data_IF_880173832850
#
_entry.id   IF_880173832850
#
_cell.length_a   1.000
_cell.length_b   1.000
_cell.length_c   1.000
_cell.angle_alpha   90.00
_cell.angle_beta   90.00
_cell.angle_gamma   90.00
#
_symmetry.space_group_name_H-M   'P 1'
#
loop_
_entity.id
_entity.type
_entity.pdbx_description
1 polymer ?
#
# COMPACT_ATOMS: atom_id res chain seq x y z
N UNK A 1 -0.57 -12.71 22.92
CA UNK A 1 -0.21 -12.65 21.09
C UNK A 1 0.47 -11.89 21.13
N UNK A 2 1.86 -12.09 19.95
CA UNK A 2 2.34 -11.15 19.42
C UNK A 2 1.09 -10.42 18.12
N UNK A 3 0.89 -8.83 19.33
CA UNK A 3 0.02 -8.14 17.94
C UNK A 3 1.38 -7.63 16.98
N UNK A 4 1.26 -8.84 15.81
CA UNK A 4 2.23 -8.26 14.65
C UNK A 4 2.28 -7.25 14.02
N UNK A 5 2.01 -5.95 14.06
CA UNK A 5 1.33 -4.84 13.00
C UNK A 5 2.63 -4.47 11.76
N UNK A 6 1.98 -5.11 10.69
CA UNK A 6 2.97 -5.31 9.53
C UNK A 6 3.25 -3.71 9.24
N UNK A 7 2.20 -2.46 8.89
CA UNK A 7 2.51 -1.21 9.07
C UNK A 7 3.11 -0.64 9.88
N UNK A 8 4.38 0.17 10.13
CA UNK A 8 4.49 0.57 10.85
C UNK A 8 4.65 2.39 11.02
N UNK A 9 3.61 3.11 11.11
CA UNK A 9 3.43 3.99 10.83
C UNK A 9 4.41 5.38 11.39
N UNK A 10 4.50 4.96 13.02
CA UNK A 10 5.58 5.71 13.63
C UNK A 10 7.25 5.92 12.66
N UNK A 11 7.46 4.56 12.01
CA UNK A 11 8.73 4.84 10.87
C UNK A 11 8.17 5.22 9.63
N UNK A 12 7.24 4.96 9.16
CA UNK A 12 6.34 5.99 7.92
C UNK A 12 6.88 7.85 8.21
N UNK A 13 6.14 8.23 9.50
CA UNK A 13 5.99 9.32 9.69
C UNK A 13 7.54 9.89 9.43
N UNK A 14 8.48 9.13 10.07
CA UNK A 14 9.69 9.90 10.21
C UNK A 14 10.44 9.69 9.00
N UNK A 15 10.60 8.75 7.61
CA UNK A 15 10.86 8.63 7.12
C UNK A 15 10.21 9.67 5.68
N UNK A 16 8.98 9.85 5.98
CA UNK A 16 8.25 10.89 5.09
C UNK A 16 8.46 12.59 5.39
N UNK A 17 8.51 12.64 6.48
CA UNK A 17 9.90 14.04 7.01
C UNK A 17 10.92 13.98 6.43
N UNK A 18 12.09 13.02 6.11
CA UNK A 18 13.02 13.10 5.56
C UNK A 18 13.19 12.88 4.02
N UNK A 19 12.13 12.43 3.76
CA UNK A 19 12.14 12.25 1.98
C UNK A 19 11.17 13.15 1.48
N UNK A 20 11.65 14.57 0.69
CA UNK A 20 11.07 15.54 0.51
C UNK A 20 10.18 15.47 -0.85
N UNK A 21 9.82 14.53 -0.74
CA UNK A 21 8.56 14.67 -2.15
C UNK A 21 7.39 15.27 -1.78
N UNK A 22 7.17 16.01 -2.65
CA UNK A 22 5.79 16.77 -2.38
C UNK A 22 4.30 15.62 -2.75
N UNK A 23 3.69 15.94 -2.16
CA UNK A 23 2.37 14.93 -2.23
C UNK A 23 1.82 14.33 -3.28
N UNK A 24 2.36 15.71 -4.60
CA UNK A 24 1.96 15.40 -5.86
C UNK A 24 2.79 14.24 -6.57
N UNK A 25 4.16 13.97 -6.14
CA UNK A 25 5.70 13.47 -6.30
C UNK A 25 4.82 11.75 -5.76
N UNK A 26 4.69 11.81 -4.46
CA UNK A 26 4.23 10.52 -3.82
C UNK A 26 2.95 9.80 -4.61
N UNK A 27 1.85 10.68 -4.95
CA UNK A 27 0.83 10.07 -5.95
C UNK A 27 1.21 9.69 -7.35
N UNK A 28 2.49 10.16 -8.06
CA UNK A 28 2.94 9.43 -8.87
C UNK A 28 3.93 8.30 -8.65
N UNK A 29 4.02 8.15 -7.44
CA UNK A 29 4.91 7.00 -7.16
C UNK A 29 3.80 5.82 -6.74
N UNK A 30 2.94 6.38 -6.14
CA UNK A 30 1.88 5.65 -6.15
C UNK A 30 1.49 4.86 -7.09
N UNK A 31 1.08 5.31 -8.15
CA UNK A 31 0.68 5.04 -9.64
C UNK A 31 1.97 4.02 -10.59
N UNK A 32 3.23 4.17 -10.30
CA UNK A 32 4.54 3.64 -10.69
C UNK A 32 4.07 1.97 -9.71
N UNK A 33 4.32 2.30 -8.52
CA UNK A 33 3.97 0.57 -7.57
C UNK A 33 2.51 0.05 -7.85
N UNK A 34 1.93 0.77 -8.00
CA UNK A 34 0.61 -0.08 -8.85
C UNK A 34 0.74 -0.75 -10.25
N UNK A 35 1.39 -0.49 -10.65
CA UNK A 35 1.57 -1.03 -12.37
C UNK A 35 2.90 -1.43 -12.27
N UNK A 36 3.69 -1.45 -10.75
CA UNK A 36 4.59 -2.89 -10.98
C UNK A 36 3.72 -4.28 -10.63
N UNK A 37 2.49 -3.74 -9.63
CA UNK A 37 2.22 -5.12 -8.84
C UNK A 37 1.34 -5.73 -10.26
N UNK A 38 0.66 -4.69 -11.25
CA UNK A 38 0.06 -5.00 -12.68
C UNK A 38 1.22 -6.05 -13.20
N UNK A 39 2.49 -5.79 -13.32
CA UNK A 39 3.46 -6.40 -14.06
C UNK A 39 3.84 -7.46 -13.41
N UNK A 40 4.04 -7.73 -12.05
CA UNK A 40 4.61 -8.70 -11.48
C UNK A 40 3.16 -9.74 -11.59
N UNK A 41 2.04 -9.23 -11.10
CA UNK A 41 0.97 -10.66 -11.71
C UNK A 41 0.93 -11.38 -13.13
N UNK A 42 0.65 -10.20 -14.14
CA UNK A 42 1.00 -10.87 -15.31
C UNK A 42 2.03 -11.45 -15.73
N UNK A 43 3.05 -11.38 -14.95
CA UNK A 43 4.49 -12.14 -15.49
C UNK A 43 4.41 -13.40 -14.89
N UNK A 44 3.91 -13.16 -13.35
CA UNK A 44 3.55 -14.53 -12.84
C UNK A 44 2.84 -15.65 -13.37
N UNK A 45 1.54 -15.11 -13.88
CA UNK A 45 0.62 -15.61 -14.75
C UNK A 45 0.84 -16.28 -15.87
N UNK A 46 1.68 -15.73 -16.39
CA UNK A 46 2.30 -15.79 -17.93
C UNK A 46 1.41 -15.18 -18.96
N UNK A 47 0.85 -14.40 -18.80
CA UNK A 47 0.12 -13.65 -19.42
C UNK A 47 1.03 -13.21 -20.93
N UNK A 48 0.08 -13.24 -21.95
CA UNK A 48 0.55 -12.93 -23.34
C UNK A 48 1.80 -11.72 -23.37
N UNK A 49 2.34 -11.71 -23.83
CA UNK A 49 4.02 -10.72 -23.37
C UNK A 49 4.04 -10.13 -22.35
N UNK A 50 3.93 -10.93 -21.23
CA UNK A 50 4.73 -10.43 -19.91
C UNK A 50 5.08 -11.93 -18.87
N UNK A 51 4.98 -12.93 -19.97
CA UNK A 51 5.64 -14.11 -19.27
C UNK A 51 7.46 -13.93 -19.03
N UNK A 52 7.99 -13.28 -20.09
CA UNK A 52 9.50 -13.22 -20.41
C UNK A 52 10.16 -12.58 -19.16
N UNK A 53 9.36 -11.68 -18.46
CA UNK A 53 9.81 -10.96 -17.28
C UNK A 53 9.93 -12.00 -16.10
N UNK A 54 9.64 -13.26 -16.08
CA UNK A 54 9.66 -14.43 -15.15
C UNK A 54 9.39 -14.08 -13.63
N UNK A 55 8.99 -12.76 -12.88
CA UNK A 55 8.41 -12.56 -11.94
C UNK A 55 7.63 -13.67 -11.04
N UNK A 56 7.77 -13.68 -9.69
CA UNK A 56 7.41 -14.69 -8.95
C UNK A 56 6.49 -14.03 -7.76
N UNK A 57 5.79 -15.21 -7.13
CA UNK A 57 4.73 -14.33 -5.90
C UNK A 57 5.44 -13.48 -5.00
N UNK A 58 6.90 -13.87 -4.76
CA UNK A 58 7.94 -13.04 -3.91
C UNK A 58 7.80 -11.61 -4.34
N UNK A 59 7.55 -11.24 -5.84
CA UNK A 59 7.81 -10.11 -6.30
C UNK A 59 6.52 -9.67 -6.04
N UNK A 60 5.22 -10.29 -6.33
CA UNK A 60 4.25 -9.62 -6.41
C UNK A 60 3.75 -8.67 -4.80
N UNK A 61 4.12 -9.83 -4.01
CA UNK A 61 4.17 -9.64 -2.42
C UNK A 61 5.30 -8.23 -2.10
N UNK A 62 6.41 -8.35 -2.69
CA UNK A 62 6.93 -7.07 -2.79
C UNK A 62 6.24 -5.86 -3.34
N UNK A 63 6.01 -5.99 -4.68
CA UNK A 63 5.40 -4.54 -5.21
C UNK A 63 3.71 -4.14 -4.15
N UNK A 64 3.19 -4.87 -3.83
CA UNK A 64 1.98 -4.59 -2.70
C UNK A 64 2.51 -4.10 -1.52
N UNK A 65 3.72 -4.15 -1.03
CA UNK A 65 3.75 -3.72 0.19
C UNK A 65 4.59 -2.24 -0.38
N UNK A 66 5.21 -1.99 -1.25
CA UNK A 66 5.37 -0.81 -1.88
C UNK A 66 4.34 0.11 -1.86
N UNK A 67 3.04 -0.49 -2.91
CA UNK A 67 1.97 -0.05 -2.86
C UNK A 67 1.55 0.73 -1.21
N UNK A 68 1.53 -0.34 0.02
CA UNK A 68 0.74 0.14 1.19
C UNK A 68 2.21 0.84 2.08
N UNK A 69 3.33 1.40 1.51
CA UNK A 69 4.14 2.29 2.74
C UNK A 69 3.78 3.45 1.64
N UNK A 70 3.70 3.52 0.32
CA UNK A 70 3.36 4.52 -0.61
C UNK A 70 2.39 5.25 -0.19
N UNK A 71 1.11 3.90 -0.04
CA UNK A 71 0.03 5.15 0.64
C UNK A 71 0.01 5.61 1.74
N UNK A 72 0.73 4.57 2.49
CA UNK A 72 0.68 5.04 4.54
C UNK A 72 1.79 6.62 4.55
N UNK A 73 2.67 6.64 3.71
CA UNK A 73 3.01 8.03 3.49
C UNK A 73 2.78 8.82 3.10
N UNK A 74 1.42 8.92 2.38
CA UNK A 74 0.16 9.92 1.84
C UNK A 74 -0.30 9.88 2.99
N UNK A 75 -0.94 9.45 3.45
CA UNK A 75 -1.48 9.77 4.21
C UNK A 75 -0.78 10.23 5.35
N UNK A 76 0.57 9.58 5.44
CA UNK A 76 1.26 10.80 6.73
C UNK A 76 1.69 12.42 6.05
N UNK A 77 1.87 12.29 5.26
CA UNK A 77 2.16 13.72 4.65
C UNK A 77 0.64 14.73 4.47
N UNK A 78 -0.67 13.93 4.43
CA UNK A 78 -1.96 14.63 4.19
C UNK A 78 -1.80 15.45 5.30
N UNK A 79 -1.43 14.54 6.84
CA UNK A 79 -2.10 15.06 8.18
C UNK A 79 -0.89 15.98 8.38
N UNK A 80 0.42 16.58 7.99
CA UNK A 80 1.46 17.01 7.88
C UNK A 80 2.52 16.38 9.34
N UNK A 81 2.75 15.09 8.91
CA UNK A 81 3.12 13.95 9.57
C UNK A 81 2.46 14.28 11.22
N UNK A 82 1.62 14.67 11.40
CA UNK A 82 0.79 14.63 12.65
C UNK A 82 -0.29 13.47 12.92
N UNK A 83 -0.32 12.08 12.67
CA UNK A 83 -0.93 10.94 12.20
C UNK A 83 -1.59 11.04 13.53
N UNK A 84 -3.17 10.77 14.04
CA UNK A 84 -3.63 10.05 14.65
C UNK A 84 -4.23 8.44 14.02
N UNK A 85 -3.05 7.43 14.55
CA UNK A 85 -3.60 6.20 14.66
C UNK A 85 -4.65 5.52 14.92
N UNK A 86 -5.41 6.18 15.82
CA UNK A 86 -6.36 4.95 16.14
C UNK A 86 -7.92 5.97 15.57
N UNK A 87 -7.58 7.23 14.98
CA UNK A 87 -8.61 7.71 13.93
C UNK A 87 -8.41 6.79 12.61
N UNK A 88 -7.04 7.26 12.11
CA UNK A 88 -6.99 5.72 10.93
C UNK A 88 -7.85 4.14 11.21
N UNK A 89 -6.59 3.74 12.47
CA UNK A 89 -7.83 2.84 12.73
C UNK A 89 -9.09 2.51 12.54
N UNK A 90 -9.65 3.60 12.74
CA UNK A 90 -11.50 3.36 12.92
C UNK A 90 -11.89 3.80 11.63
N UNK A 91 -11.40 4.58 10.50
CA UNK A 91 -11.69 4.81 9.15
C UNK A 91 -11.69 2.92 8.76
N UNK A 92 -10.04 2.73 8.71
CA UNK A 92 -9.91 1.79 8.07
C UNK A 92 -11.14 0.44 8.67
N UNK A 93 -11.38 0.35 9.79
CA UNK A 93 -11.79 -0.97 10.27
C UNK A 93 -13.75 -0.31 10.03
N UNK A 94 -14.04 0.79 9.75
CA UNK A 94 -15.18 1.31 9.14
C UNK A 94 -15.31 0.75 7.26
N UNK A 95 -14.33 0.85 7.23
CA UNK A 95 -13.73 0.31 5.49
C UNK A 95 -14.04 -1.05 5.22
N UNK A 96 -13.17 -2.39 6.37
CA UNK A 96 -13.65 -3.48 6.19
C UNK A 96 -14.94 -3.86 6.85
N UNK A 97 -15.92 -3.21 7.57
CA UNK A 97 -16.89 -3.55 8.12
C UNK A 97 -17.67 -3.54 6.91
N UNK A 98 -17.87 -2.53 6.44
CA UNK A 98 -18.90 -2.24 5.37
C UNK A 98 -18.58 -2.99 3.57
N UNK A 99 -17.17 -3.53 3.99
CA UNK A 99 -16.69 -4.70 2.77
C UNK A 99 -17.53 -6.34 2.53
N UNK A 100 -17.45 -6.61 4.33
CA UNK A 100 -17.87 -7.80 5.02
C UNK A 100 -19.18 -7.91 5.27
N UNK A 101 -19.78 -6.95 5.08
CA UNK A 101 -21.48 -6.34 4.89
C UNK A 101 -21.85 -7.04 3.33
N UNK A 102 -20.99 -6.23 2.31
CA UNK A 102 -21.60 -6.86 1.03
C UNK A 102 -21.09 -8.00 0.66
N UNK A 103 -20.18 -8.52 0.94
CA UNK A 103 -19.72 -10.17 0.57
C UNK A 103 -20.65 -11.23 1.26
N UNK A 104 -21.48 -10.86 2.59
CA UNK A 104 -22.15 -11.51 3.37
C UNK A 104 -23.63 -11.29 2.75
N UNK A 105 -23.91 -10.76 2.01
CA UNK A 105 -25.55 -10.23 1.31
C UNK A 105 -25.14 -11.04 -0.10
N UNK A 106 -24.34 -11.92 -0.18
CA UNK A 106 -24.44 -12.68 -1.07
C UNK A 106 -23.93 -14.37 -1.20
#
# INVERSE_FOLDING_TARGET
MNNKTLVNFEEIQKLTEIDKKTIEQRALKLTEETGEVAQAILSNINACGCGYKNKSKHDITEECLDVIIVASSIISQNYENEVDIEFIKEIYNKKLGKWKEKCSQK
#
